data_IF_807270921562
#
_entry.id   IF_807270921562
#
_cell.length_a   1.000
_cell.length_b   1.000
_cell.length_c   1.000
_cell.angle_alpha   90.00
_cell.angle_beta   90.00
_cell.angle_gamma   90.00
#
_symmetry.space_group_name_H-M   'P 1'
#
loop_
_entity.id
_entity.type
_entity.pdbx_description
1 polymer ?
#
# COMPACT_ATOMS: atom_id res chain seq x y z
N UNK A 1 -19.48 -14.38 -16.88
CA UNK A 1 -18.66 -13.71 -15.79
C UNK A 1 -17.92 -12.00 -15.69
N UNK A 2 -18.35 -11.29 -16.66
CA UNK A 2 -18.13 -10.00 -17.09
C UNK A 2 -19.69 -9.23 -17.02
N UNK A 3 -20.80 -9.80 -16.99
CA UNK A 3 -21.96 -9.59 -16.75
C UNK A 3 -22.34 -9.01 -15.30
N UNK A 4 -21.59 -9.40 -14.50
CA UNK A 4 -21.79 -9.47 -13.05
C UNK A 4 -21.03 -8.39 -12.20
N UNK A 5 -19.47 -7.88 -13.55
CA UNK A 5 -18.66 -7.35 -13.04
C UNK A 5 -19.08 -5.68 -12.93
N UNK A 6 -20.17 -5.27 -13.29
CA UNK A 6 -20.93 -4.31 -13.70
C UNK A 6 -21.65 -3.88 -12.10
N UNK A 7 -21.92 -5.19 -11.84
CA UNK A 7 -22.58 -5.02 -10.47
C UNK A 7 -22.37 -5.67 -9.49
N UNK A 8 -20.94 -5.80 -9.49
CA UNK A 8 -20.31 -5.89 -8.78
C UNK A 8 -19.76 -4.67 -8.30
N UNK A 9 -19.16 -3.93 -8.82
CA UNK A 9 -18.62 -2.27 -8.97
C UNK A 9 -19.87 -1.48 -8.86
N UNK A 10 -20.58 -1.83 -8.59
CA UNK A 10 -21.98 -1.11 -8.23
C UNK A 10 -22.29 -1.33 -6.70
N UNK A 11 -22.30 -3.04 -6.44
CA UNK A 11 -22.44 -3.25 -5.40
C UNK A 11 -21.24 -2.65 -4.02
N UNK A 12 -20.22 -2.65 -4.62
CA UNK A 12 -18.87 -1.71 -3.77
C UNK A 12 -18.74 -0.46 -3.42
N UNK A 13 -19.76 0.13 -4.61
CA UNK A 13 -20.22 1.09 -4.63
C UNK A 13 -21.34 1.74 -3.26
N UNK A 14 -21.31 1.06 -3.64
CA UNK A 14 -23.34 1.66 -2.52
C UNK A 14 -22.06 1.06 -1.08
N UNK A 15 -21.42 -0.28 -0.82
CA UNK A 15 -21.03 -0.52 0.62
C UNK A 15 -19.97 0.46 0.54
N UNK A 16 -19.17 0.97 -0.16
CA UNK A 16 -18.03 1.93 0.45
C UNK A 16 -18.99 3.32 0.83
N UNK A 17 -20.19 3.77 -0.28
CA UNK A 17 -20.65 4.97 0.39
C UNK A 17 -21.61 4.75 1.74
N UNK A 18 -21.80 3.23 2.31
CA UNK A 18 -22.57 2.95 3.61
C UNK A 18 -21.56 3.55 4.90
N UNK A 19 -20.23 3.00 4.04
CA UNK A 19 -19.15 2.87 5.24
C UNK A 19 -18.89 4.07 5.43
N UNK A 20 -19.15 4.99 4.59
CA UNK A 20 -18.66 6.71 4.80
C UNK A 20 -19.87 7.51 5.22
N UNK A 21 -20.94 6.81 5.09
CA UNK A 21 -21.82 7.55 6.26
C UNK A 21 -21.60 7.29 7.26
N UNK A 22 -21.40 5.96 7.61
CA UNK A 22 -21.54 5.48 9.02
C UNK A 22 -20.62 6.37 10.00
N UNK A 23 -19.16 6.78 9.23
CA UNK A 23 -17.92 7.28 9.79
C UNK A 23 -18.26 8.55 9.77
N UNK A 24 -19.04 9.48 8.99
CA UNK A 24 -19.73 10.82 9.15
C UNK A 24 -20.37 11.19 10.05
N UNK A 25 -21.33 9.96 10.21
CA UNK A 25 -21.86 10.16 11.33
C UNK A 25 -22.10 10.82 12.90
N UNK A 26 -20.31 10.39 13.45
CA UNK A 26 -19.71 10.81 14.49
C UNK A 26 -18.28 11.82 14.19
N UNK A 27 -18.84 12.70 13.43
CA UNK A 27 -17.52 13.77 13.01
C UNK A 27 -16.88 14.20 13.26
N UNK A 28 -16.94 14.83 14.66
CA UNK A 28 -15.69 14.62 16.15
C UNK A 28 -14.90 13.42 15.95
N UNK A 29 -15.35 12.19 16.18
CA UNK A 29 -14.14 10.93 16.24
C UNK A 29 -13.50 11.37 15.29
N UNK A 30 -13.89 10.88 14.03
CA UNK A 30 -13.21 10.50 12.53
C UNK A 30 -12.54 11.98 12.27
N UNK A 31 -12.79 13.58 12.64
CA UNK A 31 -11.45 14.24 12.37
C UNK A 31 -10.36 13.97 13.29
N UNK A 32 -10.76 13.64 14.63
CA UNK A 32 -9.80 13.64 16.02
C UNK A 32 -9.05 12.58 15.66
N UNK A 33 -9.60 11.25 15.12
CA UNK A 33 -9.00 10.20 14.31
C UNK A 33 -8.00 10.36 12.87
N UNK A 34 -8.59 11.48 12.11
CA UNK A 34 -8.04 11.49 10.79
C UNK A 34 -6.71 12.75 11.76
N UNK A 35 -6.91 13.89 12.53
CA UNK A 35 -5.58 14.48 12.93
C UNK A 35 -4.50 13.34 14.09
N UNK A 36 -5.40 12.60 14.19
CA UNK A 36 -4.51 11.70 15.85
C UNK A 36 -3.43 11.03 14.60
N UNK A 37 -4.04 10.43 13.51
CA UNK A 37 -2.96 9.41 12.55
C UNK A 37 -2.23 10.40 11.68
N UNK A 38 -2.48 11.75 11.45
CA UNK A 38 -1.57 12.66 10.95
C UNK A 38 -0.72 13.08 11.74
N UNK A 39 -0.73 13.34 12.69
CA UNK A 39 0.45 13.67 13.85
C UNK A 39 1.16 12.26 13.84
N UNK A 40 0.58 11.42 13.98
CA UNK A 40 1.73 9.83 14.50
C UNK A 40 2.62 9.86 13.06
N UNK A 41 1.91 9.87 11.77
CA UNK A 41 2.83 10.05 10.32
C UNK A 41 3.46 10.85 10.27
N UNK A 42 3.26 12.52 10.86
CA UNK A 42 4.34 13.05 10.32
C UNK A 42 5.03 13.42 11.11
N UNK A 43 4.93 13.18 12.42
CA UNK A 43 6.19 12.33 13.65
C UNK A 43 7.10 11.61 13.07
N UNK A 44 6.44 10.24 12.50
CA UNK A 44 7.67 9.53 11.96
C UNK A 44 8.30 10.38 10.98
N UNK A 45 7.73 11.01 9.84
CA UNK A 45 8.42 11.72 8.76
C UNK A 45 9.43 12.68 9.57
N UNK A 46 8.75 13.66 10.97
CA UNK A 46 9.68 14.39 11.17
C UNK A 46 11.33 13.33 11.84
N UNK A 47 11.01 12.87 12.14
CA UNK A 47 12.26 11.91 12.82
C UNK A 47 13.29 11.10 11.26
N UNK A 48 12.41 10.84 10.29
CA UNK A 48 13.19 10.70 9.01
C UNK A 48 14.11 11.81 8.58
N UNK A 49 13.57 13.44 8.91
CA UNK A 49 14.28 14.88 8.32
C UNK A 49 15.69 14.54 10.08
N UNK A 50 15.40 14.25 10.98
CA UNK A 50 15.77 13.93 12.12
C UNK A 50 17.29 13.69 11.83
N UNK A 51 16.88 12.67 11.11
CA UNK A 51 18.50 11.73 10.81
C UNK A 51 19.76 12.32 9.47
N UNK A 52 18.73 13.83 9.51
CA UNK A 52 19.97 14.63 8.03
C UNK A 52 20.34 15.22 8.92
N UNK A 53 20.33 15.67 9.87
CA UNK A 53 20.91 17.02 10.88
C UNK A 53 22.45 17.01 11.37
N UNK A 54 22.67 15.69 11.55
CA UNK A 54 24.07 14.99 11.42
C UNK A 54 24.58 14.66 10.33
N UNK A 55 23.93 14.22 9.92
CA UNK A 55 24.38 13.40 8.65
C UNK A 55 24.02 14.01 7.24
N UNK A 56 24.64 15.17 6.23
CA UNK A 56 24.11 16.01 4.90
C UNK A 56 23.70 14.66 4.00
N UNK A 57 24.23 13.80 4.36
CA UNK A 57 24.00 12.38 2.80
C UNK A 57 23.63 11.09 3.77
N UNK A 58 23.03 10.47 3.10
CA UNK A 58 22.67 8.69 3.35
C UNK A 58 23.25 8.16 2.01
N UNK A 59 23.98 7.27 1.98
CA UNK A 59 25.06 6.88 0.93
C UNK A 59 25.02 7.96 -0.14
N UNK A 60 25.23 9.08 -0.30
CA UNK A 60 24.97 9.89 -1.39
C UNK A 60 23.45 10.34 -1.73
N UNK A 61 22.73 9.97 -1.15
CA UNK A 61 21.60 10.77 -0.52
C UNK A 61 20.89 11.63 0.07
N UNK A 62 20.58 12.90 -0.70
CA UNK A 62 20.03 14.07 -0.01
C UNK A 62 18.85 14.16 0.83
N UNK A 63 18.40 14.99 1.64
CA UNK A 63 17.03 14.80 2.55
C UNK A 63 16.01 15.19 1.74
N UNK A 64 16.07 15.85 0.98
CA UNK A 64 14.64 15.80 -0.27
C UNK A 64 14.84 14.99 -1.50
N UNK A 65 15.49 13.77 -1.82
CA UNK A 65 15.51 12.34 -1.87
C UNK A 65 14.79 11.52 -1.19
N UNK A 66 15.21 11.87 -0.30
CA UNK A 66 14.69 10.50 0.81
C UNK A 66 13.47 11.03 1.35
N UNK A 67 13.35 12.48 1.27
CA UNK A 67 11.76 13.32 1.87
C UNK A 67 10.99 12.53 0.87
N UNK A 68 10.85 12.32 -0.73
CA UNK A 68 10.21 12.39 -1.95
C UNK A 68 10.05 10.36 -1.85
N UNK A 69 11.07 9.64 -1.84
CA UNK A 69 10.84 8.48 -1.30
C UNK A 69 9.58 7.80 -0.10
N UNK A 70 9.82 8.83 1.02
CA UNK A 70 8.87 8.69 2.10
C UNK A 70 7.68 9.15 1.70
N UNK A 71 7.17 10.25 1.19
CA UNK A 71 6.44 10.40 0.70
C UNK A 71 5.48 9.80 -0.41
N UNK A 72 6.17 9.61 -1.40
CA UNK A 72 5.55 8.88 -2.17
C UNK A 72 5.02 7.26 -1.89
N UNK A 73 5.74 6.61 -1.12
CA UNK A 73 5.66 5.64 -0.13
C UNK A 73 4.57 5.30 0.50
N UNK A 74 3.99 6.68 1.55
CA UNK A 74 3.39 7.30 2.53
C UNK A 74 1.98 7.03 1.54
N UNK A 75 2.11 7.99 0.35
CA UNK A 75 1.00 8.02 -0.48
C UNK A 75 0.33 6.49 -1.21
N UNK A 76 1.30 5.45 -1.13
CA UNK A 76 0.69 4.65 -2.17
C UNK A 76 0.04 3.70 -0.57
N UNK A 77 0.76 3.90 0.50
CA UNK A 77 0.81 2.85 1.50
C UNK A 77 -1.00 3.27 1.92
N UNK A 78 -1.03 4.62 2.24
CA UNK A 78 -1.94 5.50 2.74
C UNK A 78 -3.84 4.85 1.80
N UNK A 79 -3.18 4.84 0.27
CA UNK A 79 -4.01 4.62 -0.16
C UNK A 79 -4.50 3.28 -0.26
N UNK A 80 -3.54 2.20 0.05
CA UNK A 80 -3.69 0.86 0.01
C UNK A 80 -4.57 0.79 1.17
N UNK A 81 -4.45 1.42 2.53
CA UNK A 81 -5.05 1.02 3.90
C UNK A 81 -6.21 1.52 3.77
N UNK A 82 -6.21 2.52 2.75
CA UNK A 82 -7.84 3.12 2.76
C UNK A 82 -9.02 2.22 2.54
N UNK A 83 -8.56 1.87 1.13
CA UNK A 83 -9.44 0.47 0.49
C UNK A 83 -9.29 -0.77 1.05
N UNK A 84 -8.02 -1.35 1.60
CA UNK A 84 -8.05 -2.51 2.28
C UNK A 84 -8.33 -2.83 3.55
N UNK A 85 -9.05 -1.61 3.89
CA UNK A 85 -9.00 -2.08 5.53
C UNK A 85 -10.28 -3.61 5.83
N UNK A 86 -11.15 -3.85 5.13
CA UNK A 86 -11.95 -4.76 5.18
C UNK A 86 -11.03 -6.62 5.09
N UNK A 87 -9.81 -6.08 3.85
CA UNK A 87 -9.30 -7.39 3.69
C UNK A 87 -8.38 -7.65 4.93
N UNK A 88 -7.93 -6.45 5.31
CA UNK A 88 -6.94 -6.69 6.60
C UNK A 88 -7.43 -7.14 8.19
N UNK A 89 -8.93 -6.59 8.20
CA UNK A 89 -9.74 -7.47 9.43
C UNK A 89 -10.05 -8.67 9.08
N UNK A 90 -9.41 -9.36 8.27
CA UNK A 90 -10.17 -10.67 7.49
C UNK A 90 -9.71 -11.82 8.32
N UNK A 91 -8.60 -12.12 9.42
CA UNK A 91 -8.16 -12.87 10.39
C UNK A 91 -9.25 -13.01 11.60
N UNK A 92 -9.58 -11.65 11.75
CA UNK A 92 -10.63 -11.61 12.92
C UNK A 92 -12.63 -12.27 12.21
N UNK A 93 -12.42 -11.96 10.94
CA UNK A 93 -13.87 -12.27 10.62
C UNK A 93 -14.01 -14.17 10.20
N UNK A 94 -12.81 -14.87 9.64
CA UNK A 94 -12.36 -16.53 10.25
C UNK A 94 -12.44 -16.59 11.24
N UNK A 95 -11.68 -15.89 12.17
CA UNK A 95 -11.49 -16.88 13.75
C UNK A 95 -12.74 -17.03 14.26
N UNK A 96 -13.91 -15.71 13.88
CA UNK A 96 -15.24 -15.78 14.21
C UNK A 96 -16.54 -16.81 13.79
N UNK A 97 -16.04 -17.54 12.84
CA UNK A 97 -16.61 -18.23 11.80
C UNK A 97 -18.05 -17.14 11.12
N UNK A 98 -17.55 -15.78 10.78
CA UNK A 98 -18.47 -15.06 9.86
C UNK A 98 -18.13 -15.63 8.33
N UNK A 99 -17.25 -15.64 8.01
CA UNK A 99 -16.87 -15.69 6.32
C UNK A 99 -17.65 -16.92 6.06
N UNK A 100 -18.26 -18.06 6.77
CA UNK A 100 -19.43 -18.78 6.25
C UNK A 100 -20.71 -17.92 5.83
N UNK A 101 -21.13 -16.77 6.40
CA UNK A 101 -21.97 -16.05 5.76
C UNK A 101 -21.79 -15.21 4.46
N UNK A 102 -20.67 -14.77 4.72
CA UNK A 102 -20.11 -14.01 3.38
C UNK A 102 -19.77 -15.20 2.00
N UNK A 103 -19.70 -16.54 2.17
CA UNK A 103 -20.00 -17.69 1.10
C UNK A 103 -21.39 -17.82 0.78
N UNK A 104 -22.09 -17.53 1.77
CA UNK A 104 -23.73 -18.04 1.46
C UNK A 104 -24.49 -17.00 0.50
N UNK A 105 -23.60 -16.06 0.15
CA UNK A 105 -24.11 -14.92 -0.14
C UNK A 105 -24.20 -14.71 -2.06
N UNK A 106 -25.13 -14.69 -2.58
CA UNK A 106 -24.52 -15.09 -4.05
C UNK A 106 -23.77 -13.46 -4.65
N UNK A 107 -22.64 -13.27 -4.19
CA UNK A 107 -21.86 -12.35 -4.57
C UNK A 107 -20.55 -12.79 -4.50
N UNK A 108 -19.36 -12.20 -5.25
CA UNK A 108 -18.04 -12.69 -4.89
C UNK A 108 -17.49 -12.14 -3.44
N UNK A 109 -16.90 -13.16 -2.85
CA UNK A 109 -16.72 -12.92 -1.28
C UNK A 109 -15.78 -11.95 -1.52
N UNK A 110 -14.56 -11.83 -2.40
CA UNK A 110 -13.87 -10.59 -2.21
C UNK A 110 -14.28 -9.09 -2.42
N UNK A 111 -15.43 -9.10 -2.86
CA UNK A 111 -16.15 -7.63 -3.10
C UNK A 111 -16.97 -7.70 -1.80
N UNK A 112 -17.58 -8.60 -1.01
CA UNK A 112 -18.24 -8.05 0.37
C UNK A 112 -16.97 -8.02 0.95
N UNK A 113 -16.00 -8.71 1.08
CA UNK A 113 -14.98 -8.72 2.06
C UNK A 113 -14.06 -7.43 1.94
N UNK A 114 -13.76 -7.04 0.99
CA UNK A 114 -12.65 -5.61 0.49
C UNK A 114 -13.49 -4.63 0.97
N UNK A 115 -15.29 -4.64 0.49
CA UNK A 115 -15.92 -3.18 0.83
C UNK A 115 -16.51 -3.63 2.04
N UNK A 116 -16.37 -4.39 2.81
CA UNK A 116 -16.44 -4.89 4.85
C UNK A 116 -16.33 -3.31 5.33
N UNK A 117 -15.40 -2.91 5.01
CA UNK A 117 -14.60 -1.50 6.07
C UNK A 117 -13.83 -0.54 4.53
N UNK A 118 -13.70 0.65 5.32
CA UNK A 118 -13.34 1.57 4.21
C UNK A 118 -12.93 2.49 5.65
N UNK A 119 -11.45 2.69 5.68
CA UNK A 119 -10.97 3.47 7.06
C UNK A 119 -10.70 5.02 6.54
N UNK A 120 -11.56 6.03 6.52
CA UNK A 120 -11.23 7.19 5.91
C UNK A 120 -10.29 8.06 7.25
N UNK A 121 -10.01 7.07 8.50
CA UNK A 121 -8.60 7.91 9.25
C UNK A 121 -7.67 7.92 8.64
N UNK A 122 -7.06 6.94 7.66
CA UNK A 122 -6.30 6.67 6.65
C UNK A 122 -6.07 8.33 6.02
N UNK A 123 -6.82 9.07 5.51
CA UNK A 123 -6.55 10.09 5.01
C UNK A 123 -5.96 10.96 5.94
N UNK A 124 -5.77 10.81 7.28
CA UNK A 124 -4.34 11.81 7.78
C UNK A 124 -3.02 11.21 7.36
N UNK A 125 -2.43 10.05 6.66
CA UNK A 125 -1.24 9.71 6.51
C UNK A 125 -1.11 9.91 4.94
N UNK A 126 -2.34 10.09 3.75
CA UNK A 126 -2.38 10.29 2.61
C UNK A 126 -2.00 12.19 2.72
N UNK A 127 -2.62 12.95 3.97
CA UNK A 127 -2.25 14.25 3.65
C UNK A 127 -0.87 14.33 4.18
N UNK A 128 -0.64 13.57 5.37
CA UNK A 128 1.13 13.81 5.44
C UNK A 128 1.69 13.24 4.44
N UNK A 129 1.73 12.42 3.62
CA UNK A 129 2.20 11.91 2.43
C UNK A 129 2.64 12.98 1.03
N UNK A 130 1.24 13.47 1.10
CA UNK A 130 1.22 15.12 0.52
C UNK A 130 1.99 16.00 0.90
N UNK A 131 1.68 16.54 1.74
CA UNK A 131 2.31 17.87 2.54
C UNK A 131 4.17 17.25 2.49
N UNK A 132 4.46 15.95 2.69
CA UNK A 132 6.05 15.06 2.44
C UNK A 132 6.60 15.57 1.27
N UNK A 133 5.33 15.02 0.11
CA UNK A 133 5.86 15.44 -1.30
C UNK A 133 6.30 16.87 -1.65
N UNK A 134 5.43 18.22 -1.16
CA UNK A 134 5.65 19.38 -1.14
C UNK A 134 7.07 19.63 -0.65
N UNK A 135 6.97 19.24 0.74
CA UNK A 135 7.70 19.59 1.24
C UNK A 135 9.53 18.85 0.59
N UNK A 136 9.54 18.04 0.11
CA UNK A 136 10.55 17.29 -0.53
C UNK A 136 11.17 18.13 -1.93
N UNK A 137 10.03 18.89 -2.85
CA UNK A 137 10.26 19.71 -3.56
C UNK A 137 10.80 20.81 -3.42
N UNK A 138 11.07 21.17 -1.94
CA UNK A 138 11.37 22.69 -1.18
C UNK A 138 13.12 22.37 -1.19
N UNK A 139 13.98 20.97 -0.99
CA UNK A 139 14.66 20.11 -0.70
C UNK A 139 15.57 19.91 -1.90
N UNK A 140 14.80 19.94 -3.15
CA UNK A 140 15.14 19.30 -4.33
C UNK A 140 15.68 20.67 -4.49
N UNK A 141 17.02 20.59 -5.57
CA UNK A 141 17.63 21.49 -6.34
C UNK A 141 16.50 20.88 -7.67
N UNK A 142 15.91 22.32 -8.20
CA UNK A 142 15.07 22.30 -9.20
C UNK A 142 15.17 21.21 -10.10
N UNK A 143 13.93 20.04 -10.18
CA UNK A 143 14.04 18.63 -10.74
C UNK A 143 13.46 19.13 -12.31
N UNK A 144 14.06 18.46 -13.48
CA UNK A 144 14.07 19.04 -14.71
C UNK A 144 12.32 17.62 -14.76
N UNK A 145 11.44 19.29 -14.55
CA UNK A 145 9.66 18.32 -14.10
C UNK A 145 9.63 18.25 -15.89
N UNK A 146 9.35 17.07 -16.20
CA UNK A 146 8.59 16.62 -17.76
C UNK A 146 7.19 16.25 -17.33
N UNK A 147 6.51 15.91 -18.19
CA UNK A 147 4.84 15.73 -17.87
C UNK A 147 5.33 14.32 -18.01
N UNK A 148 5.87 13.71 -18.90
CA UNK A 148 6.15 11.85 -18.45
C UNK A 148 6.57 11.69 -17.26
N UNK A 149 7.52 12.37 -16.28
CA UNK A 149 8.14 12.10 -14.91
C UNK A 149 6.71 11.97 -13.83
N UNK A 150 5.92 13.26 -14.42
CA UNK A 150 4.78 13.15 -13.60
C UNK A 150 3.51 12.06 -13.75
N UNK A 151 3.55 11.63 -15.07
CA UNK A 151 2.72 10.46 -15.27
C UNK A 151 3.59 9.67 -14.98
N UNK A 152 4.85 9.10 -14.32
CA UNK A 152 5.61 7.90 -14.11
C UNK A 152 5.36 7.79 -12.72
N UNK A 153 5.27 8.78 -11.90
CA UNK A 153 4.88 8.80 -10.73
C UNK A 153 3.81 8.36 -10.22
N UNK A 154 2.51 9.27 -10.60
CA UNK A 154 1.08 8.91 -10.48
C UNK A 154 0.53 7.47 -10.81
N UNK A 155 1.09 7.13 -11.84
CA UNK A 155 1.31 6.03 -12.41
C UNK A 155 2.23 4.62 -11.33
N UNK A 156 3.02 5.30 -10.94
CA UNK A 156 3.56 4.80 -10.03
C UNK A 156 3.21 4.00 -8.33
N UNK A 157 2.36 4.99 -7.91
CA UNK A 157 1.57 5.48 -6.67
C UNK A 157 0.83 4.43 -7.03
N UNK A 158 -0.24 4.26 -8.12
CA UNK A 158 -1.70 3.69 -8.06
C UNK A 158 -0.85 2.36 -8.09
N UNK A 159 0.04 1.62 -8.78
CA UNK A 159 0.82 0.59 -9.35
C UNK A 159 1.54 0.24 -7.38
N UNK A 160 1.91 0.75 -6.81
CA UNK A 160 1.78 0.53 -5.11
C UNK A 160 0.90 0.67 -4.49
N UNK A 161 0.23 1.11 -4.66
CA UNK A 161 -1.46 1.27 -3.99
C UNK A 161 -1.68 -0.60 -4.27
N UNK A 162 -1.91 -0.68 -5.40
CA UNK A 162 -1.94 -2.01 -5.96
C UNK A 162 -0.98 -2.93 -5.37
N UNK A 163 0.34 -3.13 -5.49
CA UNK A 163 0.69 -4.07 -4.92
C UNK A 163 0.37 -4.16 -3.13
N UNK A 164 0.27 -3.25 -2.45
CA UNK A 164 0.62 -3.31 -0.94
C UNK A 164 -1.05 -4.09 -0.73
N UNK A 165 -2.64 -3.78 -1.85
CA UNK A 165 -3.81 -4.70 -1.59
C UNK A 165 -3.36 -5.90 -2.10
N UNK A 166 -2.64 -5.94 -2.58
CA UNK A 166 -2.04 -7.87 -3.09
C UNK A 166 -1.02 -8.13 -1.77
N UNK A 167 -0.63 -7.76 -1.46
CA UNK A 167 0.52 -8.36 -0.12
C UNK A 167 -1.03 -8.46 1.06
N UNK A 168 -1.84 -7.52 1.19
CA UNK A 168 -2.92 -7.46 1.92
C UNK A 168 -3.60 -8.94 1.66
N UNK A 169 -3.86 -8.96 0.35
CA UNK A 169 -5.26 -10.05 -0.04
C UNK A 169 -4.44 -11.76 0.24
N UNK A 170 -2.76 -11.57 0.25
CA UNK A 170 -1.75 -12.89 0.01
C UNK A 170 -2.16 -13.13 1.91
N UNK A 171 -1.92 -12.15 2.82
CA UNK A 171 -2.24 -12.51 4.10
C UNK A 171 -3.04 -13.21 4.19
N UNK A 172 -4.20 -12.43 3.99
CA UNK A 172 -5.35 -12.79 3.98
C UNK A 172 -5.81 -14.16 3.88
N UNK A 173 -5.46 -14.22 2.98
CA UNK A 173 -5.53 -16.06 2.24
C UNK A 173 -4.45 -16.91 2.77
N UNK A 174 -3.59 -16.79 3.26
CA UNK A 174 -2.92 -17.47 4.29
C UNK A 174 -3.65 -18.03 5.62
N UNK A 175 -4.69 -17.02 6.30
CA UNK A 175 -5.47 -17.31 7.05
C UNK A 175 -6.68 -18.30 7.03
N UNK A 176 -6.63 -18.46 5.57
CA UNK A 176 -7.42 -20.14 5.43
C UNK A 176 -6.93 -21.34 5.77
N UNK A 177 -5.84 -21.49 6.09
CA UNK A 177 -4.54 -22.74 6.27
C UNK A 177 -3.89 -22.49 7.37
N UNK A 178 -4.02 -21.01 8.10
CA UNK A 178 -2.97 -20.98 9.00
C UNK A 178 -3.99 -20.08 10.26
N UNK A 179 -3.75 -20.51 11.36
CA UNK A 179 -4.83 -20.11 12.19
C UNK A 179 -4.38 -18.54 13.02
N UNK A 180 -3.15 -18.20 12.98
CA UNK A 180 -2.64 -17.91 13.90
C UNK A 180 -1.48 -16.68 13.02
N UNK A 181 -1.58 -16.44 12.19
CA UNK A 181 -0.05 -15.79 11.24
C UNK A 181 -0.16 -14.71 10.80
N UNK A 182 -0.75 -13.88 11.50
CA UNK A 182 -1.04 -12.34 10.91
C UNK A 182 0.19 -11.81 11.03
N UNK A 183 1.45 -12.39 11.85
CA UNK A 183 3.06 -11.34 12.07
C UNK A 183 3.71 -11.74 10.41
N UNK A 184 3.53 -12.63 9.95
CA UNK A 184 4.38 -12.55 8.44
C UNK A 184 3.78 -11.60 7.43
N UNK A 185 2.86 -11.33 7.60
CA UNK A 185 1.51 -10.24 6.45
C UNK A 185 1.89 -8.59 7.15
N UNK A 186 2.00 -8.43 8.60
CA UNK A 186 2.58 -7.48 8.65
C UNK A 186 3.95 -7.10 8.96
N UNK A 187 4.96 -7.63 9.07
CA UNK A 187 5.96 -7.48 8.52
C UNK A 187 6.29 -7.41 7.42
N UNK A 188 5.76 -8.08 6.36
CA UNK A 188 5.82 -7.75 5.07
C UNK A 188 5.42 -6.14 4.83
N UNK A 189 3.95 -6.23 5.18
CA UNK A 189 2.90 -4.84 4.98
C UNK A 189 4.11 -3.64 5.79
N UNK A 190 3.95 -3.66 6.97
CA UNK A 190 4.79 -2.68 7.50
C UNK A 190 6.15 -2.61 7.29
N UNK A 191 7.10 -3.57 7.63
CA UNK A 191 8.48 -3.61 7.29
C UNK A 191 9.04 -2.89 6.20
N UNK A 192 8.43 -3.61 5.09
CA UNK A 192 8.31 -2.90 3.86
C UNK A 192 8.60 -1.38 3.37
N UNK A 193 7.10 -0.94 4.21
CA UNK A 193 6.95 0.86 4.27
C UNK A 193 7.80 1.65 4.95
N UNK A 194 8.11 0.76 5.80
CA UNK A 194 9.64 1.27 6.71
C UNK A 194 10.89 1.57 6.46
N UNK A 195 11.23 0.13 5.36
CA UNK A 195 12.56 0.19 4.67
C UNK A 195 12.28 1.26 3.11
N UNK A 196 10.94 1.52 2.94
CA UNK A 196 11.09 2.02 1.37
C UNK A 196 11.02 3.27 1.58
N UNK A 197 10.83 3.54 2.87
CA UNK A 197 10.59 5.39 2.97
C UNK A 197 11.99 5.35 3.10
N UNK A 198 13.39 4.51 3.14
CA UNK A 198 14.67 5.08 2.75
C UNK A 198 15.24 4.37 1.74
N UNK A 199 16.72 5.11 1.07
CA UNK A 199 16.80 3.95 -0.42
C UNK A 199 17.27 2.76 -0.17
N UNK A 200 16.63 2.25 -1.04
CA UNK A 200 17.06 0.67 -1.05
C UNK A 200 18.13 0.09 -0.97
N UNK A 201 19.53 1.58 -1.27
CA UNK A 201 20.81 0.94 -1.71
C UNK A 201 21.54 0.78 -0.35
N UNK A 202 20.73 1.14 0.86
CA UNK A 202 21.57 1.34 1.94
C UNK A 202 21.10 -0.11 2.58
N UNK A 203 20.30 -1.02 2.36
CA UNK A 203 20.21 -2.27 2.55
C UNK A 203 21.15 -3.45 1.84
N UNK A 204 21.07 -4.96 2.51
CA UNK A 204 22.22 -5.85 1.94
C UNK A 204 21.47 -5.96 0.77
N UNK A 205 22.24 -6.13 -0.45
CA UNK A 205 22.06 -6.97 -1.57
C UNK A 205 20.56 -7.89 -1.92
N UNK A 206 21.02 -9.24 -0.89
CA UNK A 206 19.99 -10.10 -0.80
C UNK A 206 18.23 -9.36 -0.78
N UNK A 207 18.52 -8.31 0.43
CA UNK A 207 16.97 -7.83 0.21
C UNK A 207 16.60 -6.94 -0.46
N UNK A 208 17.68 -6.03 -1.01
CA UNK A 208 17.51 -5.60 -2.25
C UNK A 208 16.68 -6.42 -3.51
N UNK A 209 17.11 -7.20 -3.43
CA UNK A 209 16.38 -8.25 -5.02
C UNK A 209 15.37 -8.66 -4.16
N UNK A 210 14.97 -9.32 -3.06
CA UNK A 210 13.87 -9.79 -2.64
C UNK A 210 12.55 -8.97 -3.15
N UNK A 211 13.17 -7.49 -2.23
CA UNK A 211 11.64 -6.90 -2.78
C UNK A 211 11.63 -5.92 -4.20
N UNK A 212 13.05 -6.19 -4.67
CA UNK A 212 12.65 -6.08 -6.69
C UNK A 212 12.22 -6.51 -7.35
N UNK A 213 12.16 -8.18 -6.99
CA UNK A 213 11.86 -9.54 -7.60
C UNK A 213 10.71 -10.32 -7.15
N UNK A 214 10.73 -10.67 -6.01
CA UNK A 214 9.98 -11.26 -4.94
C UNK A 214 8.58 -10.79 -4.26
N UNK A 215 8.62 -9.68 -3.88
CA UNK A 215 6.99 -8.76 -3.63
C UNK A 215 7.41 -7.80 -4.12
N UNK A 216 7.75 -7.27 -5.28
CA UNK A 216 7.77 -6.33 -5.78
C UNK A 216 8.00 -4.72 -4.93
N UNK A 217 7.66 -4.64 -4.09
CA UNK A 217 7.63 -3.50 -3.01
C UNK A 217 8.42 -2.12 -3.94
N UNK A 218 9.40 -2.35 -4.28
CA UNK A 218 10.54 -1.49 -4.38
C UNK A 218 9.67 -0.81 -5.85
N UNK A 219 8.97 -0.73 -6.66
CA UNK A 219 8.06 -0.20 -7.28
C UNK A 219 6.74 0.29 -7.17
N UNK A 220 6.45 0.36 -6.08
CA UNK A 220 5.52 1.08 -5.08
C UNK A 220 6.24 2.72 -4.76
N UNK A 221 7.52 2.64 -4.68
CA UNK A 221 7.87 4.56 -4.57
C UNK A 221 9.42 4.53 -5.13
N UNK A 222 10.50 3.36 -4.32
CA UNK A 222 11.81 3.87 -4.90
C UNK A 222 11.54 3.41 -6.47
N UNK A 223 11.48 2.63 -7.41
CA UNK A 223 11.57 2.73 -8.54
C UNK A 223 11.00 3.73 -9.47
N UNK A 224 9.87 4.58 -9.01
CA UNK A 224 9.16 5.24 -10.00
C UNK A 224 10.35 6.78 -9.08
N UNK A 225 10.61 6.66 -8.21
CA UNK A 225 11.27 8.07 -7.61
C UNK A 225 12.72 8.11 -7.98
N UNK A 226 13.49 7.03 -8.42
CA UNK A 226 14.85 6.59 -9.07
C UNK A 226 14.38 7.57 -10.22
N UNK A 227 14.00 6.88 -11.12
CA UNK A 227 13.14 8.12 -12.22
C UNK A 227 12.90 9.16 -12.57
N UNK A 228 11.90 9.65 -11.82
CA UNK A 228 12.03 11.43 -11.54
C UNK A 228 12.82 11.65 -10.87
N UNK A 229 13.90 11.21 -10.38
CA UNK A 229 15.78 11.69 -9.97
C UNK A 229 16.22 11.88 -10.90
N UNK A 230 16.63 10.87 -11.53
CA UNK A 230 17.29 10.48 -12.82
C UNK A 230 18.30 9.43 -11.69
N UNK A 231 18.17 8.81 -10.70
CA UNK A 231 19.16 8.06 -10.12
C UNK A 231 19.31 6.69 -10.65
N UNK A 232 20.38 6.13 -10.87
CA UNK A 232 20.00 4.83 -10.71
C UNK A 232 19.69 3.73 -9.85
N UNK A 233 18.72 2.81 -10.76
CA UNK A 233 18.68 1.86 -10.08
C UNK A 233 19.96 0.67 -9.73
N UNK A 234 19.97 -0.03 -8.89
CA UNK A 234 20.86 -1.00 -7.89
C UNK A 234 20.81 -2.12 -9.03
N UNK A 235 22.35 -2.67 -9.21
CA UNK A 235 22.68 -3.71 -10.28
C UNK A 235 22.45 -3.50 -11.44
N UNK A 236 22.82 -2.45 -12.30
CA UNK A 236 22.68 -1.68 -13.48
C UNK A 236 21.65 -2.60 -14.30
N UNK A 237 20.27 -2.04 -13.59
CA UNK A 237 18.79 -2.13 -13.86
C UNK A 237 18.62 -1.29 -14.64
N UNK A 238 18.23 -1.09 -15.83
CA UNK A 238 17.92 0.45 -16.89
C UNK A 238 16.71 1.20 -15.83
N UNK A 239 16.84 2.32 -16.34
CA UNK A 239 15.61 3.29 -15.07
C UNK A 239 14.30 3.11 -15.74
N UNK A 240 14.43 3.15 -17.25
CA UNK A 240 12.77 2.76 -18.02
C UNK A 240 11.98 1.52 -16.94
N UNK A 241 12.93 0.88 -16.21
CA UNK A 241 12.38 -0.56 -15.63
C UNK A 241 11.11 0.50 -14.95
N UNK A 242 10.96 1.55 -14.58
CA UNK A 242 9.49 2.45 -13.23
C UNK A 242 8.32 2.41 -14.60
N UNK A 243 8.43 2.29 -15.82
CA UNK A 243 7.20 1.66 -17.25
C UNK A 243 6.84 0.65 -16.88
N UNK A 244 7.78 -0.64 -16.30
CA UNK A 244 6.73 -1.97 -15.72
C UNK A 244 6.56 -1.90 -14.63
N UNK A 245 6.22 -0.81 -13.88
CA UNK A 245 5.37 -0.44 -12.45
C UNK A 245 3.91 -1.34 -12.44
N UNK A 246 2.91 -1.05 -13.51
CA UNK A 246 1.57 -1.36 -13.44
C UNK A 246 1.81 -2.31 -14.15
N UNK A 247 2.60 -3.20 -15.35
CA UNK A 247 2.57 -4.45 -15.38
C UNK A 247 3.06 -5.41 -13.73
N UNK A 248 4.10 -4.94 -13.26
CA UNK A 248 4.71 -5.41 -12.13
C UNK A 248 3.23 -5.79 -11.02
N UNK A 249 2.67 -4.60 -10.73
CA UNK A 249 1.64 -4.71 -10.01
C UNK A 249 0.34 -5.64 -10.35
N UNK A 250 -0.19 -5.49 -11.93
CA UNK A 250 -1.06 -6.09 -12.03
C UNK A 250 -0.71 -7.79 -12.23
N UNK A 251 0.44 -8.42 -12.73
CA UNK A 251 0.88 -9.55 -12.56
C UNK A 251 0.62 -9.87 -11.24
N UNK A 252 1.57 -9.27 -10.03
CA UNK A 252 0.87 -9.78 -8.82
C UNK A 252 -0.49 -9.93 -8.53
N UNK A 253 -1.25 -8.45 -8.38
CA UNK A 253 -2.81 -8.70 -8.22
C UNK A 253 -3.26 -9.86 -9.02
N UNK A 254 -2.79 -10.72 -10.04
CA UNK A 254 -3.27 -11.55 -10.57
C UNK A 254 -2.79 -12.96 -10.24
N UNK A 255 -1.90 -13.03 -9.43
CA UNK A 255 -1.20 -14.33 -8.59
C UNK A 255 -1.62 -14.31 -7.44
N UNK A 256 -1.93 -13.18 -6.83
CA UNK A 256 -2.85 -12.81 -5.19
C UNK A 256 -4.09 -13.37 -5.39
N UNK A 257 -4.69 -12.65 -6.20
CA UNK A 257 -6.32 -13.21 -6.77
C UNK A 257 -6.74 -14.93 -6.91
N UNK A 258 -5.51 -15.15 -7.82
CA UNK A 258 -5.57 -16.82 -7.66
C UNK A 258 -5.26 -17.28 -6.66
N UNK A 259 -4.58 -17.14 -6.11
CA UNK A 259 -4.27 -17.78 -4.55
C UNK A 259 -5.63 -17.20 -3.71
N UNK A 260 -6.15 -16.11 -3.73
CA UNK A 260 -7.16 -15.56 -3.02
C UNK A 260 -8.51 -16.78 -3.64
N UNK A 261 -8.63 -17.18 -4.89
CA UNK A 261 -9.87 -17.94 -5.20
C UNK A 261 -9.47 -19.51 -5.00
N UNK A 262 -8.22 -20.07 -4.84
CA UNK A 262 -7.40 -21.59 -4.54
C UNK A 262 -8.20 -21.40 -3.32
N UNK A 263 -7.92 -20.78 -1.92
CA UNK A 263 -8.23 -20.46 -0.72
C UNK A 263 -9.10 -20.44 -0.85
N UNK A 264 -10.05 -19.90 -0.91
CA UNK A 264 -11.72 -20.15 -0.78
C UNK A 264 -12.09 -20.76 -1.18
N UNK A 265 -11.70 -21.80 -2.15
CA UNK A 265 -12.23 -23.36 -2.51
C UNK A 265 -11.83 -24.24 -1.43
N UNK A 266 -10.26 -24.65 -0.87
CA UNK A 266 -10.09 -25.35 0.12
C UNK A 266 -10.55 -24.50 1.62
N UNK A 267 -11.28 -23.40 2.19
CA UNK A 267 -11.61 -23.23 3.52
C UNK A 267 -12.54 -24.39 4.24
N UNK A 268 -12.13 -24.17 4.90
CA UNK A 268 -12.63 -25.53 5.84
C UNK A 268 -13.02 -24.46 7.52
N UNK A 269 -14.38 -24.20 7.70
CA UNK A 269 -15.22 -23.26 8.72
C UNK A 269 -14.52 -23.92 10.00
N UNK A 270 -14.24 -22.90 10.11
CA UNK A 270 -13.82 -23.50 12.16
C UNK A 270 -14.42 -23.90 13.10
N UNK A 271 -15.55 -24.38 12.48
CA UNK A 271 -16.91 -25.68 13.47
C UNK A 271 -16.89 -25.15 14.86
N UNK A 272 -17.62 -24.18 15.16
CA UNK A 272 -18.68 -24.32 16.37
C UNK A 272 -19.51 -24.85 16.34
#
# INVERSE_FOLDING_TARGET
>A
MLHNLVDDLKLYQRLLHMQIQTQLQYKTNLLVDIISYLGVTGLEFVVLLLYFVPFKTLLGWHVGEVAMLAAVMSLSFGLSELIGAGIDNFSILINRGEFDRVLLRPVSAFIQVIGSDFRLRRLGRITQGVLAFFLSLHFLPAPHWTFLRLVVLGVGIISGTIIFLSILLLGATLCFWTVETTEVTNILTYGSREMLSYPLTIYHQVLQRFFLFIVPVAFASYVPVCYLLGRPLPFGLPIELAFASPLVALLFALISGWLWTFGVRHYQSTGS
#
